data_IF_172382973313
#
_entry.id   IF_172382973313
#
_cell.length_a   1.000
_cell.length_b   1.000
_cell.length_c   1.000
_cell.angle_alpha   90.00
_cell.angle_beta   90.00
_cell.angle_gamma   90.00
#
_symmetry.space_group_name_H-M   'P 1'
#
loop_
_entity.id
_entity.type
_entity.pdbx_description
1 polymer ?
#
# COMPACT_ATOMS: atom_id res chain seq x y z
N UNK A 1 -25.29 -88.64 -35.99
CA UNK A 1 -24.26 -87.65 -35.61
C UNK A 1 -23.95 -86.32 -36.55
N UNK A 2 -24.23 -85.67 -35.65
CA UNK A 2 -24.85 -84.06 -36.31
C UNK A 2 -23.36 -82.80 -35.82
N UNK A 3 -22.33 -82.54 -36.23
CA UNK A 3 -21.52 -82.08 -36.42
C UNK A 3 -21.61 -80.56 -36.61
N UNK A 4 -21.26 -80.01 -35.01
CA UNK A 4 -21.55 -78.79 -34.48
C UNK A 4 -20.81 -77.59 -35.41
N UNK A 5 -20.99 -76.53 -36.21
CA UNK A 5 -19.66 -75.86 -36.45
C UNK A 5 -18.98 -74.76 -35.87
N UNK A 6 -17.54 -74.36 -35.58
CA UNK A 6 -16.68 -73.78 -35.13
C UNK A 6 -17.78 -72.39 -35.12
N UNK A 7 -17.36 -72.05 -34.29
CA UNK A 7 -17.53 -70.54 -33.67
C UNK A 7 -16.17 -69.59 -33.71
N UNK A 8 -15.45 -69.24 -34.95
CA UNK A 8 -14.55 -68.15 -35.41
C UNK A 8 -14.51 -67.29 -34.08
N UNK A 9 -13.18 -66.93 -33.44
CA UNK A 9 -13.07 -65.88 -32.46
C UNK A 9 -13.50 -64.59 -33.25
N UNK A 10 -14.07 -63.40 -33.15
CA UNK A 10 -13.70 -62.00 -33.65
C UNK A 10 -12.88 -61.16 -32.63
N UNK A 11 -11.70 -60.83 -33.42
CA UNK A 11 -10.84 -60.37 -32.70
C UNK A 11 -11.62 -58.97 -32.36
N UNK A 12 -10.54 -57.98 -31.34
CA UNK A 12 -10.90 -56.71 -30.76
C UNK A 12 -10.18 -55.96 -31.89
N UNK A 13 -11.10 -55.48 -32.48
CA UNK A 13 -10.77 -54.26 -33.53
C UNK A 13 -11.27 -53.19 -33.37
N UNK A 14 -10.59 -51.70 -33.16
CA UNK A 14 -11.19 -50.67 -33.82
C UNK A 14 -11.56 -49.84 -32.63
N UNK A 15 -11.58 -50.00 -31.79
CA UNK A 15 -12.03 -48.66 -30.39
C UNK A 15 -10.82 -47.99 -29.93
N UNK A 16 -9.55 -48.32 -30.41
CA UNK A 16 -8.38 -47.36 -29.34
C UNK A 16 -7.89 -46.45 -29.98
N UNK A 17 -7.81 -46.54 -31.35
CA UNK A 17 -7.22 -44.94 -32.10
C UNK A 17 -8.28 -44.25 -31.84
N UNK A 18 -9.40 -43.89 -32.01
CA UNK A 18 -10.41 -43.03 -31.54
C UNK A 18 -10.45 -42.30 -30.46
N UNK A 19 -10.36 -43.22 -29.21
CA UNK A 19 -10.11 -43.06 -27.45
C UNK A 19 -9.19 -41.96 -27.44
N UNK A 20 -7.90 -42.89 -28.22
CA UNK A 20 -6.47 -42.28 -27.62
C UNK A 20 -6.48 -40.59 -28.42
N UNK A 21 -7.42 -40.20 -29.69
CA UNK A 21 -7.41 -38.66 -30.20
C UNK A 21 -8.27 -38.25 -29.83
N UNK A 22 -9.20 -38.44 -28.94
CA UNK A 22 -9.87 -37.69 -27.96
C UNK A 22 -9.10 -37.52 -26.54
N UNK A 23 -8.71 -38.13 -26.05
CA UNK A 23 -7.79 -38.01 -24.65
C UNK A 23 -6.58 -36.91 -25.12
N UNK A 24 -6.00 -37.05 -25.98
CA UNK A 24 -4.97 -36.16 -26.21
C UNK A 24 -5.31 -34.75 -26.50
N UNK A 25 -6.66 -34.48 -27.20
CA UNK A 25 -7.20 -33.15 -27.62
C UNK A 25 -7.88 -32.65 -26.39
N UNK A 26 -8.25 -33.13 -25.64
CA UNK A 26 -9.13 -32.96 -24.37
C UNK A 26 -8.06 -32.53 -23.64
N UNK A 27 -6.75 -33.51 -23.48
CA UNK A 27 -5.45 -32.64 -23.12
C UNK A 27 -4.75 -31.52 -23.16
N UNK A 28 -4.46 -31.79 -24.50
CA UNK A 28 -4.05 -30.35 -25.46
C UNK A 28 -5.12 -28.93 -24.79
N UNK A 29 -6.17 -29.41 -25.13
CA UNK A 29 -7.27 -27.89 -24.32
C UNK A 29 -7.21 -27.53 -23.46
N UNK A 30 -7.15 -28.56 -22.63
CA UNK A 30 -7.00 -28.16 -20.79
C UNK A 30 -5.60 -27.37 -20.37
N UNK A 31 -4.05 -27.74 -21.39
CA UNK A 31 -3.14 -27.47 -20.94
C UNK A 31 -3.04 -25.96 -21.73
N UNK A 32 -3.53 -25.67 -22.80
CA UNK A 32 -3.90 -24.30 -23.66
C UNK A 32 -5.00 -23.15 -22.36
N UNK A 33 -5.78 -23.77 -21.96
CA UNK A 33 -6.81 -23.08 -21.33
C UNK A 33 -5.87 -22.70 -19.77
N UNK A 34 -5.24 -23.73 -18.91
CA UNK A 34 -4.22 -23.58 -18.09
C UNK A 34 -2.60 -22.32 -18.21
N UNK A 35 -2.51 -22.61 -19.60
CA UNK A 35 -1.11 -21.53 -19.75
C UNK A 35 -2.19 -19.99 -19.94
N UNK A 36 -3.59 -20.25 -20.79
CA UNK A 36 -4.07 -18.75 -20.65
C UNK A 36 -4.25 -17.88 -19.52
N UNK A 37 -4.51 -18.69 -18.26
CA UNK A 37 -4.74 -18.79 -16.99
C UNK A 37 -3.59 -18.06 -16.48
N UNK A 38 -2.85 -18.64 -16.52
CA UNK A 38 -1.25 -18.29 -16.13
C UNK A 38 -0.95 -17.05 -16.68
N UNK A 39 -0.97 -16.58 -18.15
CA UNK A 39 -0.94 -15.80 -19.10
C UNK A 39 -1.90 -14.44 -18.26
N UNK A 40 -3.10 -14.82 -17.89
CA UNK A 40 -4.47 -13.95 -17.41
C UNK A 40 -3.46 -13.50 -16.40
N UNK A 41 -3.29 -14.15 -15.16
CA UNK A 41 -3.21 -13.64 -13.92
C UNK A 41 -1.72 -13.15 -14.00
N UNK A 42 -0.74 -13.19 -14.45
CA UNK A 42 1.01 -12.38 -14.40
C UNK A 42 0.09 -11.21 -15.38
N UNK A 43 -0.48 -10.95 -16.26
CA UNK A 43 -0.97 -9.74 -16.76
C UNK A 43 -1.67 -8.86 -15.71
N UNK A 44 -2.95 -9.70 -14.94
CA UNK A 44 -3.04 -8.75 -13.65
C UNK A 44 -2.51 -8.24 -12.69
N UNK A 45 -1.56 -9.14 -12.67
CA UNK A 45 0.08 -8.90 -11.80
C UNK A 45 0.92 -7.89 -12.12
N UNK A 46 0.67 -7.39 -13.03
CA UNK A 46 1.94 -6.25 -13.90
C UNK A 46 0.77 -5.18 -14.08
N UNK A 47 -0.27 -5.11 -13.98
CA UNK A 47 -1.21 -3.49 -13.60
C UNK A 47 -0.87 -3.07 -12.36
N UNK A 48 -0.91 -1.74 -12.23
CA UNK A 48 -0.46 -1.10 -11.34
C UNK A 48 -1.57 -0.96 -10.70
N UNK A 49 -1.54 -0.73 -8.87
CA UNK A 49 -2.25 -1.02 -7.95
C UNK A 49 -3.70 -0.37 -7.78
N UNK A 50 -3.40 1.28 -8.56
CA UNK A 50 -4.96 2.15 -8.87
C UNK A 50 -6.09 1.18 -9.78
N UNK A 51 -5.50 0.17 -10.63
CA UNK A 51 -6.33 0.13 -11.60
C UNK A 51 -6.79 -1.37 -11.01
N UNK A 52 -6.31 -2.17 -10.31
CA UNK A 52 -6.48 -3.62 -10.03
C UNK A 52 -7.36 -3.93 -8.44
N UNK A 53 -6.78 -2.86 -7.42
CA UNK A 53 -7.61 -2.60 -6.32
C UNK A 53 -8.58 -1.73 -6.56
N UNK A 54 -9.73 -2.27 -5.89
CA UNK A 54 -10.85 -1.52 -5.84
C UNK A 54 -11.32 -1.29 -3.90
N UNK A 55 -11.34 -0.46 -3.42
CA UNK A 55 -11.42 -0.03 -2.03
C UNK A 55 -13.26 -0.12 -1.78
N UNK A 56 -13.80 -1.20 -1.35
CA UNK A 56 -15.05 -1.65 -0.95
C UNK A 56 -15.21 -1.56 0.50
N UNK A 57 -14.33 -1.07 1.66
CA UNK A 57 -14.48 -0.63 3.02
C UNK A 57 -14.82 0.42 2.98
N UNK A 58 -15.86 0.12 4.02
CA UNK A 58 -16.80 1.81 4.61
C UNK A 58 -16.02 2.70 5.12
N UNK A 59 -14.62 2.35 5.20
CA UNK A 59 -13.56 3.64 5.74
C UNK A 59 -12.84 3.74 5.37
N UNK A 60 -12.72 3.04 3.30
CA UNK A 60 -11.90 3.78 2.20
C UNK A 60 -10.38 3.61 3.05
N UNK A 61 -9.96 2.66 3.65
CA UNK A 61 -8.66 2.76 3.91
C UNK A 61 -7.70 2.48 3.19
N UNK A 62 -8.25 1.89 1.74
CA UNK A 62 -7.23 1.63 0.63
C UNK A 62 -7.46 2.51 -0.35
N UNK A 63 -8.49 3.55 -0.06
CA UNK A 63 -8.15 4.56 -1.21
C UNK A 63 -7.37 6.35 -1.06
N UNK A 64 -7.17 6.75 -1.75
CA UNK A 64 -6.65 8.34 -1.67
C UNK A 64 -7.22 8.84 -2.42
N UNK A 65 -7.74 10.49 -1.35
CA UNK A 65 -8.28 11.35 -1.67
C UNK A 65 -8.16 12.64 -2.64
N UNK A 66 -8.88 13.14 -3.26
CA UNK A 66 -9.22 14.25 -4.76
C UNK A 66 -7.79 15.03 -3.78
N UNK A 67 -7.25 15.67 -2.71
CA UNK A 67 -6.64 16.60 -1.90
C UNK A 67 -5.36 15.66 -2.68
N UNK A 68 -5.00 14.43 -2.00
CA UNK A 68 -4.06 13.93 -2.24
C UNK A 68 -3.12 13.65 -3.95
N UNK A 69 -4.15 12.98 -4.61
CA UNK A 69 -4.05 13.41 -5.96
C UNK A 69 -3.76 13.97 -6.64
N UNK A 70 -4.41 15.80 -5.89
CA UNK A 70 -4.04 17.13 -6.47
C UNK A 70 -2.60 17.23 -5.69
N UNK A 71 -1.88 17.18 -4.46
CA UNK A 71 -0.69 16.93 -4.15
C UNK A 71 0.39 16.51 -4.66
N UNK A 72 -0.07 15.49 -5.07
CA UNK A 72 0.95 13.86 -5.74
C UNK A 72 1.16 14.26 -7.40
N UNK A 73 -0.20 14.82 -7.97
CA UNK A 73 0.46 14.99 -9.52
C UNK A 73 0.95 16.54 -9.56
N UNK A 74 0.88 17.49 -8.77
CA UNK A 74 1.77 18.38 -8.91
C UNK A 74 3.20 18.10 -8.74
N UNK A 75 3.60 17.17 -7.76
CA UNK A 75 5.19 16.90 -7.88
C UNK A 75 5.84 16.59 -8.94
N UNK A 76 6.66 18.11 -8.94
CA UNK A 76 8.18 17.84 -9.89
C UNK A 76 9.56 17.61 -9.58
N UNK A 77 10.14 17.33 -8.17
CA UNK A 77 10.71 16.71 -7.42
C UNK A 77 10.78 15.51 -7.09
N UNK A 78 11.83 14.71 -7.19
CA UNK A 78 11.45 12.96 -6.82
C UNK A 78 11.62 12.72 -5.45
N UNK A 79 10.74 12.33 -4.34
CA UNK A 79 10.20 11.89 -3.42
C UNK A 79 10.57 10.57 -2.92
N UNK A 80 11.22 10.48 -2.28
CA UNK A 80 11.38 8.96 -1.49
C UNK A 80 10.82 8.43 -0.26
N UNK A 81 10.24 7.64 -0.30
CA UNK A 81 9.58 7.29 1.05
C UNK A 81 10.16 6.13 1.59
N UNK A 82 10.83 6.29 2.84
CA UNK A 82 11.93 4.96 3.24
C UNK A 82 10.43 4.22 4.22
N UNK A 83 10.51 3.34 3.99
CA UNK A 83 9.28 2.37 4.90
C UNK A 83 10.06 1.91 5.61
N UNK A 84 10.03 1.64 7.14
CA UNK A 84 10.76 1.38 7.91
C UNK A 84 10.61 0.17 8.61
N UNK A 85 10.60 -1.30 8.48
CA UNK A 85 10.00 -2.55 8.93
C UNK A 85 10.86 -3.58 8.73
N UNK A 86 10.84 -4.66 9.41
CA UNK A 86 11.74 -5.38 9.85
C UNK A 86 10.64 -7.10 9.02
N UNK A 87 11.30 -7.63 8.35
CA UNK A 87 11.34 -8.74 7.42
C UNK A 87 10.05 -9.14 8.21
N UNK A 88 8.64 -9.88 7.52
CA UNK A 88 7.49 -10.54 8.14
C UNK A 88 6.74 -9.39 8.87
N UNK A 89 6.79 -8.29 9.04
CA UNK A 89 5.83 -7.40 10.50
C UNK A 89 5.64 -6.37 9.30
N UNK A 90 5.35 -6.11 8.15
CA UNK A 90 4.56 -5.38 7.45
C UNK A 90 3.40 -5.18 7.26
N UNK A 91 2.75 -4.16 7.62
CA UNK A 91 1.24 -3.63 7.81
C UNK A 91 0.66 -4.11 6.36
N UNK A 92 -0.10 -4.71 6.11
CA UNK A 92 -0.64 -4.33 4.92
C UNK A 92 -1.41 -3.18 4.55
N UNK A 93 -2.21 -2.50 5.07
CA UNK A 93 -2.65 -1.18 5.14
C UNK A 93 -1.58 -0.22 4.30
N UNK A 94 -0.67 -0.28 4.95
CA UNK A 94 0.50 0.45 4.83
C UNK A 94 0.76 0.00 3.40
N UNK A 95 1.51 -1.10 3.01
CA UNK A 95 2.02 -1.53 1.84
C UNK A 95 1.23 -1.25 1.00
N UNK A 96 -0.35 -1.04 0.98
CA UNK A 96 -0.94 -0.83 0.14
C UNK A 96 -1.68 0.69 -0.55
N UNK A 97 -1.01 1.10 1.06
CA UNK A 97 -1.21 2.75 0.74
C UNK A 97 -0.27 3.46 0.16
N UNK A 98 1.02 2.75 0.32
CA UNK A 98 2.54 3.66 -0.40
C UNK A 98 2.75 2.70 -1.89
N UNK A 99 2.30 1.21 -2.13
CA UNK A 99 1.96 1.10 -3.54
C UNK A 99 0.78 2.07 -4.62
N UNK A 100 -0.27 2.77 -3.66
CA UNK A 100 -0.87 3.32 -4.32
C UNK A 100 -0.09 4.79 -4.41
N UNK A 101 0.44 5.42 -3.69
CA UNK A 101 1.31 6.80 -4.05
C UNK A 101 2.29 6.34 -4.83
N UNK A 102 3.29 5.27 -4.77
CA UNK A 102 4.02 4.53 -6.10
C UNK A 102 3.14 4.68 -7.55
N UNK A 103 1.54 4.38 -8.06
CA UNK A 103 1.32 4.13 -8.45
C UNK A 103 0.46 5.62 -9.24
N UNK A 104 0.93 7.05 -8.51
CA UNK A 104 -0.05 8.22 -8.77
C UNK A 104 0.80 8.72 -9.40
N UNK A 105 2.87 8.58 -9.26
CA UNK A 105 3.51 9.27 -9.48
C UNK A 105 4.64 8.87 -10.05
N UNK A 106 5.46 9.22 -11.19
CA UNK A 106 6.39 8.78 -11.59
C UNK A 106 7.57 9.04 -10.36
N UNK A 107 7.39 10.42 -9.69
CA UNK A 107 7.97 10.97 -8.65
C UNK A 107 8.37 10.41 -7.48
N UNK A 108 7.49 9.84 -7.35
CA UNK A 108 7.65 8.77 -5.98
C UNK A 108 7.64 7.50 -6.12
N UNK A 109 8.95 6.89 -5.14
CA UNK A 109 9.63 6.34 -4.71
C UNK A 109 9.64 5.36 -3.43
N UNK A 110 9.21 4.22 -3.61
CA UNK A 110 9.24 3.51 -1.76
C UNK A 110 9.97 2.56 -1.50
N UNK A 111 11.14 2.93 -0.51
CA UNK A 111 12.07 1.86 -0.36
C UNK A 111 11.94 1.21 0.85
N UNK A 112 12.08 -0.10 1.02
CA UNK A 112 12.20 -0.31 2.44
C UNK A 112 13.20 -0.91 3.33
N UNK A 113 13.15 -0.59 4.48
CA UNK A 113 14.78 -0.63 4.81
C UNK A 113 14.24 -1.58 6.48
N UNK A 114 15.01 -2.33 6.11
CA UNK A 114 15.23 -3.13 7.32
C UNK A 114 15.93 -2.85 8.48
N UNK A 115 15.25 -2.56 10.01
CA UNK A 115 16.30 -1.82 11.31
C UNK A 115 17.29 -2.98 11.43
N UNK A 116 17.11 -4.48 11.33
CA UNK A 116 17.92 -5.99 11.76
C UNK A 116 19.15 -5.43 10.54
N UNK A 117 19.13 -4.69 9.45
CA UNK A 117 19.95 -4.40 8.62
C UNK A 117 20.61 -2.97 8.91
N UNK A 118 20.26 -1.92 8.72
CA UNK A 118 20.54 -0.40 8.65
C UNK A 118 19.56 -0.15 10.19
N UNK A 119 20.16 -0.54 11.46
CA UNK A 119 20.20 -0.46 12.49
C UNK A 119 19.96 1.68 12.98
N UNK A 120 20.92 2.04 12.36
CA UNK A 120 21.09 3.59 12.72
C UNK A 120 20.59 4.44 11.39
N UNK A 121 19.82 3.74 10.59
CA UNK A 121 19.12 4.37 9.21
C UNK A 121 18.50 5.44 9.90
N UNK A 122 17.67 5.26 10.82
CA UNK A 122 16.42 6.49 11.33
C UNK A 122 16.81 7.16 12.02
N UNK A 123 18.22 7.14 12.76
CA UNK A 123 18.77 8.34 13.73
C UNK A 123 19.15 9.39 13.06
N UNK A 124 19.05 9.34 11.96
CA UNK A 124 19.58 10.72 11.00
C UNK A 124 18.23 11.90 10.69
N UNK A 125 17.26 10.71 11.16
CA UNK A 125 15.89 11.47 11.01
C UNK A 125 15.17 11.73 11.97
N UNK A 126 15.30 11.39 12.93
CA UNK A 126 14.62 11.34 14.23
C UNK A 126 15.49 11.19 15.52
N UNK A 127 15.21 11.45 17.08
CA UNK A 127 15.91 11.18 17.82
C UNK A 127 14.79 10.39 18.53
N UNK A 128 13.71 10.02 17.98
CA UNK A 128 12.78 9.45 18.50
C UNK A 128 12.79 7.67 18.89
N UNK A 129 12.06 7.07 19.46
CA UNK A 129 12.00 5.28 19.27
C UNK A 129 11.40 5.34 18.06
N UNK A 130 11.68 4.15 17.45
CA UNK A 130 11.26 4.27 15.69
C UNK A 130 10.96 2.93 16.27
N UNK A 131 9.47 2.60 15.71
CA UNK A 131 8.45 1.24 15.48
C UNK A 131 8.96 0.94 14.25
N UNK A 132 8.39 -0.43 14.03
CA UNK A 132 8.11 -1.11 12.48
C UNK A 132 6.71 -0.14 12.10
N UNK A 133 6.93 0.05 11.11
CA UNK A 133 5.70 0.42 9.69
C UNK A 133 5.84 2.11 10.15
N UNK A 134 7.02 2.76 10.71
CA UNK A 134 7.00 3.98 10.59
C UNK A 134 7.96 4.61 8.80
N UNK A 135 7.91 5.49 9.11
CA UNK A 135 8.05 5.89 7.48
C UNK A 135 8.98 7.13 7.78
N UNK A 136 9.97 7.45 6.74
CA UNK A 136 10.43 8.76 6.81
C UNK A 136 10.56 9.02 5.27
N UNK A 137 9.97 10.42 4.94
CA UNK A 137 9.79 11.44 3.57
C UNK A 137 11.01 12.32 3.08
N UNK A 138 11.55 11.89 2.24
CA UNK A 138 12.31 12.69 1.75
C UNK A 138 12.79 13.15 0.37
N UNK A 139 13.02 14.57 0.22
CA UNK A 139 12.81 15.21 -1.07
C UNK A 139 14.52 16.15 -0.85
N UNK A 140 15.81 15.72 -1.83
CA UNK A 140 16.58 16.56 -1.46
C UNK A 140 17.70 16.39 -0.27
N UNK A 141 17.49 17.73 0.14
CA UNK A 141 18.03 17.33 1.76
C UNK A 141 16.57 17.89 2.92
N UNK A 142 15.37 17.99 2.48
CA UNK A 142 14.69 18.16 3.56
C UNK A 142 14.06 16.60 4.26
N UNK A 143 13.70 16.30 5.07
CA UNK A 143 12.93 14.84 5.03
C UNK A 143 12.17 15.42 6.64
N UNK A 144 10.74 14.66 6.65
CA UNK A 144 10.30 14.50 7.61
C UNK A 144 9.62 13.07 7.92
N UNK A 145 10.08 12.61 9.43
CA UNK A 145 9.96 11.39 9.94
C UNK A 145 8.45 11.34 10.36
N UNK A 146 7.51 10.25 9.86
CA UNK A 146 6.29 10.03 10.41
C UNK A 146 6.15 8.54 11.39
N UNK A 147 5.84 8.70 12.46
CA UNK A 147 5.94 7.56 13.24
C UNK A 147 5.03 6.43 13.64
N UNK A 148 4.81 5.51 14.06
CA UNK A 148 4.02 4.40 13.30
C UNK A 148 1.92 4.90 14.32
N UNK A 149 2.72 5.98 15.32
CA UNK A 149 1.60 6.28 16.18
C UNK A 149 1.03 7.13 15.52
N UNK A 150 1.05 8.41 14.87
CA UNK A 150 1.21 8.65 13.54
C UNK A 150 0.38 8.48 12.53
N UNK A 151 0.32 7.23 12.19
CA UNK A 151 -0.19 6.82 11.38
C UNK A 151 -1.84 6.18 12.00
N UNK A 152 -1.46 5.47 13.14
CA UNK A 152 -2.78 4.77 13.85
C UNK A 152 -2.79 5.80 15.10
N UNK A 153 -3.58 6.46 15.21
CA UNK A 153 -4.00 7.49 16.40
C UNK A 153 -4.67 6.68 17.00
N UNK A 154 -4.27 6.82 18.17
CA UNK A 154 -5.31 6.41 19.55
C UNK A 154 -5.69 7.20 20.91
N UNK A 155 -6.81 7.42 20.94
CA UNK A 155 -7.58 7.99 21.48
C UNK A 155 -8.33 7.47 22.48
N UNK A 156 -8.01 7.69 23.94
CA UNK A 156 -8.78 7.10 24.85
C UNK A 156 -10.03 7.68 25.02
N UNK A 157 -11.18 6.79 25.06
CA UNK A 157 -12.67 7.31 24.92
C UNK A 157 -13.05 6.75 26.79
N UNK A 158 -13.27 8.00 27.33
CA UNK A 158 -13.68 8.47 28.58
C UNK A 158 -14.75 7.56 29.16
N UNK A 159 -15.44 7.47 28.27
CA UNK A 159 -17.13 6.00 28.56
C UNK A 159 -16.71 5.06 28.79
N UNK A 160 -15.93 4.17 27.80
CA UNK A 160 -15.54 2.65 27.68
C UNK A 160 -14.59 2.79 28.56
N UNK A 161 -13.44 2.86 28.54
CA UNK A 161 -12.58 3.19 29.28
C UNK A 161 -11.44 1.88 28.29
N UNK A 162 -11.73 2.79 27.14
CA UNK A 162 -11.06 2.12 26.03
C UNK A 162 -10.21 3.13 25.52
N UNK A 163 -9.25 2.14 23.95
CA UNK A 163 -8.90 3.42 23.07
C UNK A 163 -9.38 3.33 21.76
N UNK A 164 -9.97 4.23 21.17
CA UNK A 164 -10.47 4.18 19.85
C UNK A 164 -9.23 4.19 18.62
N UNK A 165 -8.59 3.63 18.26
CA UNK A 165 -7.75 3.78 17.15
C UNK A 165 -8.65 4.07 15.56
N UNK A 166 -7.32 5.21 14.91
CA UNK A 166 -8.12 5.56 13.62
C UNK A 166 -6.71 5.70 13.01
N UNK A 167 -7.23 5.18 11.98
CA UNK A 167 -6.13 5.23 10.55
C UNK A 167 -5.92 6.69 9.81
N UNK A 168 -5.11 7.34 9.90
CA UNK A 168 -4.66 8.42 9.84
C UNK A 168 -3.44 8.27 8.10
N UNK A 169 -3.13 7.48 7.71
CA UNK A 169 -1.84 7.31 7.42
C UNK A 169 -1.71 8.32 6.21
N UNK A 170 -3.13 8.16 5.17
CA UNK A 170 -2.73 9.12 4.00
C UNK A 170 -2.63 10.93 4.59
N UNK A 171 -3.49 11.34 5.67
CA UNK A 171 -3.00 12.80 5.88
C UNK A 171 -1.46 12.89 6.59
N UNK A 172 -1.41 11.77 7.37
CA UNK A 172 0.15 11.95 7.66
C UNK A 172 1.73 11.92 6.29
N UNK A 173 1.12 10.97 5.28
CA UNK A 173 2.11 10.73 4.46
C UNK A 173 1.74 12.07 2.86
N UNK A 174 0.43 12.21 3.00
CA UNK A 174 0.42 13.48 1.99
C UNK A 174 0.84 14.88 2.86
N UNK A 175 0.69 15.11 4.07
CA UNK A 175 1.46 16.39 4.99
C UNK A 175 2.99 16.57 4.86
N UNK A 176 3.47 14.85 5.09
CA UNK A 176 5.20 15.24 5.01
C UNK A 176 5.78 15.33 3.81
N UNK A 177 4.83 14.85 2.59
CA UNK A 177 5.00 15.30 0.95
C UNK A 177 5.28 16.57 0.80
N UNK A 178 4.03 17.21 1.04
CA UNK A 178 4.17 18.74 0.82
C UNK A 178 4.91 19.36 1.74
N UNK A 179 5.28 18.89 2.60
CA UNK A 179 6.29 19.70 3.88
C UNK A 179 7.50 19.49 3.07
N UNK A 180 8.31 18.07 2.63
CA UNK A 180 9.73 17.94 1.73
C UNK A 180 10.21 18.71 0.70
N UNK A 181 8.80 18.70 -0.14
CA UNK A 181 8.88 19.67 -1.91
C UNK A 181 8.67 21.17 -1.68
N UNK A 182 7.50 21.76 -0.36
CA UNK A 182 7.54 23.07 -0.05
C UNK A 182 8.45 23.51 0.35
N UNK A 183 9.44 24.39 0.11
CA UNK A 183 10.55 25.30 1.31
C UNK A 183 9.59 26.26 2.30
N UNK A 184 8.68 27.02 1.88
CA UNK A 184 8.18 27.78 2.41
C UNK A 184 6.72 27.54 2.65
N UNK A 185 6.46 27.38 4.58
CA UNK A 185 5.43 27.30 5.10
C UNK A 185 4.73 28.35 5.29
N UNK A 186 3.12 28.36 5.04
CA UNK A 186 2.60 29.02 5.80
C UNK A 186 2.51 29.55 7.05
N UNK A 187 2.48 30.99 7.14
CA UNK A 187 2.44 31.12 8.88
C UNK A 187 1.15 32.08 9.03
N UNK A 188 1.31 31.47 10.37
CA UNK A 188 -0.05 32.11 11.29
C UNK A 188 0.52 32.96 12.23
N UNK A 189 -0.27 34.00 12.71
CA UNK A 189 0.55 34.71 13.78
C UNK A 189 -1.09 35.12 14.76
N UNK A 190 -0.34 35.10 15.71
CA UNK A 190 -1.28 34.54 16.69
C UNK A 190 -1.23 36.37 17.37
N UNK A 191 -2.16 37.27 17.71
CA UNK A 191 -2.14 38.09 18.46
C UNK A 191 -2.19 37.91 20.31
N UNK A 192 -1.22 38.52 20.30
CA UNK A 192 -0.88 38.94 22.45
C UNK A 192 -0.87 39.69 23.13
N UNK A 193 -1.60 39.45 24.30
CA UNK A 193 -1.02 40.83 25.23
C UNK A 193 -2.44 41.42 25.38
N UNK A 194 -3.74 40.81 25.16
CA UNK A 194 -4.94 41.41 25.51
C UNK A 194 -6.07 40.30 26.61
N UNK A 195 -5.45 38.97 26.88
CA UNK A 195 -6.09 38.45 27.67
C UNK A 195 -6.28 37.19 26.80
N UNK A 196 -6.06 36.50 25.70
CA UNK A 196 -6.46 35.43 25.14
C UNK A 196 -5.84 34.17 25.72
N UNK A 197 -6.92 33.30 25.28
CA UNK A 197 -6.61 32.06 25.72
C UNK A 197 -5.67 31.41 25.15
N UNK A 198 -4.60 30.31 25.64
CA UNK A 198 -4.00 29.67 24.45
C UNK A 198 -4.73 29.12 24.12
N UNK A 199 -4.09 28.56 22.72
CA UNK A 199 -4.71 27.87 21.77
C UNK A 199 -4.26 26.12 22.21
N UNK A 200 -5.49 25.65 21.91
CA UNK A 200 -5.60 23.74 22.55
C UNK A 200 -4.92 23.34 21.90
N UNK A 201 -3.86 22.11 22.48
CA UNK A 201 -3.13 21.63 21.75
C UNK A 201 -3.68 20.76 20.94
N UNK A 202 -4.74 20.43 20.60
CA UNK A 202 -5.27 19.69 19.46
C UNK A 202 -5.52 20.69 18.30
N UNK A 203 -5.64 22.12 18.05
CA UNK A 203 -5.38 22.87 17.21
C UNK A 203 -3.81 23.01 16.72
N UNK A 204 -2.98 23.22 17.70
CA UNK A 204 -1.68 23.47 17.23
C UNK A 204 -1.16 22.41 17.11
N UNK A 205 -1.90 20.92 17.30
CA UNK A 205 -1.23 19.24 16.23
C UNK A 205 -1.89 19.53 14.69
N UNK A 206 -2.97 20.19 14.81
CA UNK A 206 -3.91 20.40 13.61
C UNK A 206 -3.01 21.41 12.29
N UNK A 207 -2.25 22.34 12.83
CA UNK A 207 -1.55 23.39 12.52
C UNK A 207 -0.20 22.68 12.12
N UNK A 208 0.22 21.75 13.13
CA UNK A 208 1.85 21.17 12.26
C UNK A 208 1.00 20.41 11.14
N UNK A 209 -0.03 19.40 11.50
CA UNK A 209 -0.08 18.18 10.13
C UNK A 209 -0.62 19.27 9.12
N UNK A 210 -0.75 20.69 8.77
CA UNK A 210 -1.54 21.29 8.23
C UNK A 210 -0.10 22.15 7.28
N UNK A 211 0.94 21.46 7.92
CA UNK A 211 2.33 22.24 7.75
C UNK A 211 2.59 24.26 7.96
N UNK A 212 1.56 24.66 9.20
CA UNK A 212 1.72 25.53 9.22
C UNK A 212 2.43 26.13 10.38
N UNK A 213 3.46 27.22 10.01
CA UNK A 213 3.98 28.02 11.24
C UNK A 213 3.49 28.76 12.11
N UNK A 214 3.29 28.58 13.46
CA UNK A 214 2.77 28.96 14.17
C UNK A 214 3.54 29.84 14.87
N UNK A 215 3.54 31.73 14.80
CA UNK A 215 4.45 32.59 15.60
C UNK A 215 3.55 33.81 16.44
N UNK A 216 4.30 34.00 17.49
CA UNK A 216 3.63 35.02 18.05
C UNK A 216 3.71 36.33 18.12
#
# INVERSE_FOLDING_TARGET
MKKRPNATPSGPAGHSRQAFQGGTYSLMLTAAVLALLIVLNLLVSALPTNLTQYDISASKLYSVTSNTKVVVNALEQDVTIYWIVQSGEEDAVIENLLGKYESLSDHITVVKKNPDVYPTFAEQYTDETVKNNSLVVECGERSRFISYDDIYLSEPDMYTYSYNTSFDGEGAITSAIDYVVNAEQPQLYRLEGHGESELPSTFQDQLEKANMELHD
#
